data_IF_971924766889
#
_entry.id   IF_971924766889
#
_cell.length_a   1.000
_cell.length_b   1.000
_cell.length_c   1.000
_cell.angle_alpha   90.00
_cell.angle_beta   90.00
_cell.angle_gamma   90.00
#
_symmetry.space_group_name_H-M   'P 1'
#
loop_
_entity.id
_entity.type
_entity.pdbx_description
1 polymer ?
#
# COMPACT_ATOMS: atom_id res chain seq x y z
N UNK A 1 13.03 4.16 41.79
CA UNK A 1 11.98 3.61 41.06
C UNK A 1 11.52 4.44 39.67
N UNK A 2 11.40 5.47 39.45
CA UNK A 2 11.50 6.42 38.18
C UNK A 2 12.79 6.78 37.06
N UNK A 3 13.59 6.40 37.85
CA UNK A 3 15.04 6.43 37.20
C UNK A 3 15.27 5.05 36.36
N UNK A 4 15.33 3.58 36.96
CA UNK A 4 15.19 2.63 36.49
C UNK A 4 13.59 2.17 35.46
N UNK A 5 12.63 2.96 35.64
CA UNK A 5 11.55 2.82 34.53
C UNK A 5 11.81 3.49 33.46
N UNK A 6 13.01 5.13 33.75
CA UNK A 6 12.63 5.90 32.83
C UNK A 6 13.94 4.93 31.59
N UNK A 7 14.92 4.26 32.26
CA UNK A 7 16.49 3.23 31.63
C UNK A 7 15.86 2.15 30.57
N UNK A 8 14.89 1.70 31.48
CA UNK A 8 13.99 0.49 30.36
C UNK A 8 13.18 0.80 29.21
N UNK A 9 12.64 2.42 29.45
CA UNK A 9 11.63 2.66 28.01
C UNK A 9 12.85 3.35 27.10
N UNK A 10 13.78 4.31 28.08
CA UNK A 10 14.65 4.63 26.53
C UNK A 10 15.01 3.05 25.80
N UNK A 11 15.95 2.48 26.56
CA UNK A 11 16.19 0.52 25.97
C UNK A 11 15.22 0.36 24.79
N UNK A 12 14.22 0.47 25.78
CA UNK A 12 13.30 -0.38 24.69
C UNK A 12 13.07 0.61 23.55
N UNK A 13 12.86 1.65 23.58
CA UNK A 13 12.78 2.68 22.39
C UNK A 13 13.71 2.35 21.43
N UNK A 14 15.00 2.51 22.26
CA UNK A 14 16.24 2.87 21.20
C UNK A 14 16.49 1.34 20.17
N UNK A 15 15.80 0.00 21.15
CA UNK A 15 16.02 -1.71 20.35
C UNK A 15 14.99 -1.34 19.33
N UNK A 16 13.75 -0.55 19.39
CA UNK A 16 12.97 -1.15 18.64
C UNK A 16 13.55 0.02 17.36
N UNK A 17 13.86 1.04 17.50
CA UNK A 17 14.15 2.14 16.92
C UNK A 17 15.45 1.80 15.73
N UNK A 18 16.16 0.62 16.48
CA UNK A 18 17.35 0.36 15.84
C UNK A 18 16.74 -0.93 14.87
N UNK A 19 15.86 -1.68 15.03
CA UNK A 19 15.31 -2.55 14.65
C UNK A 19 14.47 -2.00 13.30
N UNK A 20 14.02 -0.99 13.34
CA UNK A 20 13.00 -0.70 12.58
C UNK A 20 13.96 0.08 11.12
N UNK A 21 14.50 0.58 11.74
CA UNK A 21 15.85 1.41 10.70
C UNK A 21 16.81 0.14 9.85
N UNK A 22 17.24 -1.25 10.72
CA UNK A 22 17.68 -2.03 10.12
C UNK A 22 16.25 -3.01 8.86
N UNK A 23 15.22 -2.68 9.35
CA UNK A 23 14.51 -3.64 8.68
C UNK A 23 14.47 -2.55 7.64
N UNK A 24 13.86 -1.01 7.89
CA UNK A 24 13.59 -0.71 6.60
C UNK A 24 15.01 -0.52 5.56
N UNK A 25 16.29 -0.57 6.00
CA UNK A 25 17.55 -0.54 5.30
C UNK A 25 17.45 -1.66 4.52
N UNK A 26 17.03 -2.98 4.94
CA UNK A 26 16.68 -4.46 3.99
C UNK A 26 15.30 -4.23 3.34
N UNK A 27 14.84 -4.07 3.41
CA UNK A 27 13.60 -3.58 2.84
C UNK A 27 13.94 -2.93 1.57
N UNK A 28 14.68 -1.77 1.37
CA UNK A 28 14.93 -0.59 0.33
C UNK A 28 15.94 -1.36 -0.30
N UNK A 29 16.72 -2.25 0.24
CA UNK A 29 18.03 -2.79 -0.76
C UNK A 29 17.37 -4.01 -1.40
N UNK A 30 16.41 -4.72 -0.37
CA UNK A 30 15.98 -5.95 -1.36
C UNK A 30 14.69 -4.99 -2.50
N UNK A 31 14.47 -4.58 -2.32
CA UNK A 31 13.53 -3.54 -3.46
C UNK A 31 13.80 -2.64 -4.58
N UNK A 32 15.32 -1.87 -4.28
CA UNK A 32 16.20 -1.81 -4.75
C UNK A 32 16.78 -2.88 -5.82
N UNK A 33 17.11 -3.64 -5.76
CA UNK A 33 17.45 -5.22 -6.57
C UNK A 33 16.31 -5.85 -7.18
N UNK A 34 15.27 -5.51 -6.99
CA UNK A 34 14.26 -5.82 -7.59
C UNK A 34 14.28 -4.94 -8.52
N UNK A 35 13.86 -4.07 -8.55
CA UNK A 35 14.08 -2.66 -9.42
C UNK A 35 14.81 -2.48 -10.35
N UNK A 36 15.72 -3.00 -10.41
CA UNK A 36 17.23 -3.29 -11.34
C UNK A 36 17.28 -4.45 -12.46
N UNK A 37 16.68 -5.79 -11.45
CA UNK A 37 16.47 -6.70 -12.04
C UNK A 37 15.12 -6.96 -12.77
N UNK A 38 14.09 -6.91 -11.91
CA UNK A 38 12.74 -7.26 -12.90
C UNK A 38 12.07 -6.53 -13.20
N UNK A 39 11.90 -5.38 -12.59
CA UNK A 39 11.00 -3.62 -13.40
C UNK A 39 11.78 -4.22 -14.71
N UNK A 40 12.49 -3.55 -15.72
CA UNK A 40 12.72 -3.32 -16.70
C UNK A 40 12.12 -4.47 -17.41
N UNK A 41 12.18 -5.32 -16.95
CA UNK A 41 11.46 -7.18 -18.26
C UNK A 41 9.62 -6.84 -17.48
N UNK A 42 9.37 -6.74 -16.68
CA UNK A 42 7.88 -6.77 -16.21
C UNK A 42 7.83 -6.32 -15.00
N UNK A 43 7.15 -5.45 -15.43
CA UNK A 43 6.09 -4.62 -13.96
C UNK A 43 5.21 -4.92 -13.19
N UNK A 44 4.00 -5.88 -13.81
CA UNK A 44 3.14 -6.76 -13.10
C UNK A 44 4.00 -7.70 -11.93
N UNK A 45 5.07 -8.25 -12.80
CA UNK A 45 5.69 -9.16 -11.80
C UNK A 45 6.61 -8.24 -11.05
N UNK A 46 7.10 -7.18 -11.49
CA UNK A 46 7.76 -6.09 -9.99
C UNK A 46 6.95 -5.68 -9.13
N UNK A 47 5.43 -5.49 -9.27
CA UNK A 47 5.14 -4.76 -8.07
C UNK A 47 4.28 -6.12 -7.44
N UNK A 48 3.85 -6.99 -8.19
CA UNK A 48 4.12 -8.47 -7.23
C UNK A 48 4.88 -8.70 -6.14
N UNK A 49 6.01 -9.05 -6.59
CA UNK A 49 6.71 -9.22 -5.73
C UNK A 49 7.05 -8.19 -4.60
N UNK A 50 7.46 -6.95 -4.88
CA UNK A 50 7.65 -6.03 -4.00
C UNK A 50 6.35 -5.72 -3.02
N UNK A 51 5.56 -6.06 -2.91
CA UNK A 51 4.73 -5.43 -2.60
C UNK A 51 4.49 -7.07 -1.79
N UNK A 52 4.32 -7.94 -2.24
CA UNK A 52 4.27 -9.24 -1.72
C UNK A 52 5.39 -9.78 -0.29
N UNK A 53 6.77 -9.47 -1.11
CA UNK A 53 7.91 -9.76 -0.30
C UNK A 53 8.25 -8.57 0.55
N UNK A 54 8.47 -7.56 -0.23
CA UNK A 54 8.94 -5.71 0.78
C UNK A 54 7.81 -5.71 1.29
N UNK A 55 7.38 -5.14 1.23
CA UNK A 55 6.15 -4.56 1.76
C UNK A 55 5.61 -5.50 2.89
N UNK A 56 5.30 -6.41 2.56
CA UNK A 56 4.68 -7.66 3.52
C UNK A 56 5.30 -7.59 4.76
N UNK A 57 7.03 -7.93 4.55
CA UNK A 57 7.81 -7.98 5.50
C UNK A 57 8.34 -7.18 6.32
N UNK A 58 7.90 -5.60 5.85
CA UNK A 58 8.14 -4.68 6.48
C UNK A 58 7.37 -4.27 7.79
N UNK A 59 6.38 -4.51 6.97
CA UNK A 59 5.08 -4.38 8.02
C UNK A 59 4.72 -5.77 9.19
N UNK A 60 5.27 -7.16 9.02
CA UNK A 60 5.35 -8.30 9.58
C UNK A 60 6.75 -7.36 10.99
N UNK A 61 7.94 -6.99 10.27
CA UNK A 61 8.87 -6.56 11.20
C UNK A 61 8.06 -5.09 12.13
N UNK A 62 7.82 -4.41 11.19
CA UNK A 62 6.53 -3.37 12.69
C UNK A 62 6.06 -3.97 13.06
N UNK A 63 5.43 -5.15 13.12
CA UNK A 63 4.41 -5.89 13.90
C UNK A 63 4.81 -6.60 15.15
N UNK A 64 5.80 -6.72 15.07
CA UNK A 64 7.04 -6.99 16.15
C UNK A 64 7.14 -6.75 16.87
N UNK A 65 7.12 -5.08 16.55
CA UNK A 65 7.65 -4.67 17.89
C UNK A 65 6.50 -3.59 18.52
N UNK A 66 5.15 -3.82 18.07
CA UNK A 66 3.95 -3.39 18.62
C UNK A 66 3.39 -3.81 19.45
N UNK A 67 3.17 -3.45 20.19
CA UNK A 67 2.19 -4.50 21.54
C UNK A 67 1.62 -5.28 20.92
N UNK A 68 0.96 -6.86 22.00
CA UNK A 68 0.32 -7.55 21.22
C UNK A 68 -1.15 -6.26 21.25
N UNK A 69 -1.52 -6.52 19.82
CA UNK A 69 -2.90 -5.90 19.46
C UNK A 69 -4.08 -6.72 19.12
N UNK A 70 -5.27 -6.47 19.76
CA UNK A 70 -6.21 -7.65 19.47
C UNK A 70 -7.11 -6.56 18.33
N UNK A 71 -7.45 -7.04 17.13
CA UNK A 71 -8.43 -6.44 16.34
C UNK A 71 -9.52 -6.94 16.24
N UNK A 72 -10.94 -6.46 16.82
CA UNK A 72 -12.14 -6.52 16.07
C UNK A 72 -12.91 -6.19 15.03
N UNK A 73 -12.78 -7.37 14.43
CA UNK A 73 -14.12 -6.63 13.12
C UNK A 73 -15.06 -7.03 13.07
N UNK A 74 -16.57 -5.89 12.86
CA UNK A 74 -17.77 -6.07 13.09
C UNK A 74 -18.12 -5.49 11.76
N UNK A 75 -19.28 -6.09 11.23
CA UNK A 75 -20.10 -6.02 9.77
C UNK A 75 -20.46 -6.61 9.45
N UNK A 76 -21.73 -6.45 7.97
CA UNK A 76 -22.79 -7.38 7.32
C UNK A 76 -21.27 -8.08 6.44
N UNK A 77 -21.15 -9.64 6.40
CA UNK A 77 -20.75 -10.90 6.03
C UNK A 77 -20.36 -10.27 4.21
N UNK A 78 -21.42 -9.59 3.81
CA UNK A 78 -21.68 -9.36 2.28
C UNK A 78 -20.71 -9.02 1.37
N UNK A 79 -19.85 -9.17 1.68
CA UNK A 79 -18.56 -8.62 0.76
C UNK A 79 -18.66 -9.95 -1.12
N UNK A 80 -19.97 -8.96 -1.79
CA UNK A 80 -20.36 -9.89 -3.07
C UNK A 80 -19.59 -10.51 -3.15
N UNK A 81 -20.07 -11.97 -3.86
CA UNK A 81 -19.20 -13.06 -4.74
C UNK A 81 -19.00 -12.55 -5.72
N UNK A 82 -17.90 -12.82 -6.40
CA UNK A 82 -16.86 -12.53 -7.40
C UNK A 82 -16.40 -10.71 -7.60
N UNK A 83 -15.94 -10.07 -6.24
CA UNK A 83 -15.38 -8.47 -6.47
C UNK A 83 -13.87 -9.44 -6.44
N UNK A 84 -13.20 -9.41 -7.46
CA UNK A 84 -11.73 -9.76 -7.67
C UNK A 84 -10.74 -8.44 -7.22
N UNK A 85 -11.51 -7.45 -6.73
CA UNK A 85 -10.90 -5.99 -6.77
C UNK A 85 -11.47 -5.10 -6.15
N UNK A 86 -11.61 -4.37 -4.64
CA UNK A 86 -12.55 -3.56 -4.12
C UNK A 86 -11.62 -1.96 -4.07
N UNK A 87 -12.37 -0.74 -3.80
CA UNK A 87 -11.71 0.35 -2.65
C UNK A 87 -12.11 0.21 -1.55
N UNK A 88 -11.27 0.37 -0.54
CA UNK A 88 -11.70 0.36 0.63
C UNK A 88 -11.78 1.77 1.23
N UNK A 89 -12.29 2.61 1.60
CA UNK A 89 -12.33 4.32 1.99
C UNK A 89 -12.55 3.94 3.43
N UNK A 90 -11.86 4.57 4.44
CA UNK A 90 -11.47 4.53 5.73
C UNK A 90 -11.78 5.86 6.12
N UNK A 91 -12.27 5.88 7.57
CA UNK A 91 -12.02 7.28 8.21
C UNK A 91 -10.53 7.00 8.93
N UNK A 92 -9.82 8.41 8.52
CA UNK A 92 -8.31 8.51 8.67
C UNK A 92 -8.36 9.47 10.42
N UNK A 93 -8.56 8.49 11.46
CA UNK A 93 -8.51 8.79 12.72
C UNK A 93 -7.29 8.79 13.76
N UNK A 94 -6.45 7.78 12.91
CA UNK A 94 -5.21 7.72 13.93
C UNK A 94 -4.04 7.06 12.57
N UNK A 95 -2.70 8.00 12.67
CA UNK A 95 -1.76 8.31 12.08
C UNK A 95 -0.80 6.62 11.57
N UNK A 96 -1.36 5.76 12.18
CA UNK A 96 -1.17 4.36 12.16
C UNK A 96 -2.39 3.77 11.55
N UNK A 97 -3.97 4.11 11.56
CA UNK A 97 -4.02 3.51 10.83
C UNK A 97 -4.16 2.63 9.42
N UNK A 98 -3.39 3.16 8.99
CA UNK A 98 -2.76 1.96 7.63
C UNK A 98 -2.17 0.68 7.90
N UNK A 99 -1.39 0.75 9.28
CA UNK A 99 -0.96 -0.48 9.98
C UNK A 99 -2.35 -1.80 9.95
N UNK A 100 -3.28 -1.33 10.97
CA UNK A 100 -4.44 -2.25 10.56
C UNK A 100 -5.08 -2.48 9.55
N UNK A 101 -5.41 -2.04 8.81
CA UNK A 101 -5.97 -1.91 7.43
C UNK A 101 -4.93 -3.05 6.77
N UNK A 102 -3.75 -2.98 6.89
CA UNK A 102 -2.43 -4.19 5.82
C UNK A 102 -2.90 -5.38 6.97
N UNK A 103 -3.13 -5.35 8.16
CA UNK A 103 -3.61 -6.62 9.20
C UNK A 103 -4.40 -6.86 8.84
N UNK A 104 -5.51 -6.26 8.66
CA UNK A 104 -6.86 -7.26 8.20
C UNK A 104 -6.54 -7.43 6.91
N UNK A 105 -5.75 -6.80 5.90
CA UNK A 105 -5.99 -7.48 4.66
C UNK A 105 -5.21 -8.17 4.76
N UNK A 106 -4.07 -8.90 5.79
CA UNK A 106 -3.16 -9.94 5.79
C UNK A 106 -3.92 -11.40 6.34
N UNK A 107 -5.64 -11.07 6.81
CA UNK A 107 -5.84 -11.90 7.69
C UNK A 107 -6.98 -12.13 6.45
N UNK A 108 -7.40 -11.38 5.68
CA UNK A 108 -8.19 -12.26 4.38
C UNK A 108 -7.68 -12.94 3.56
N UNK A 109 -5.70 -12.61 3.57
CA UNK A 109 -4.80 -13.62 2.56
C UNK A 109 -4.84 -12.27 1.55
N UNK A 110 -5.53 -11.32 1.37
CA UNK A 110 -4.98 -9.94 0.17
C UNK A 110 -3.87 -9.20 0.22
N UNK A 111 -2.53 -9.68 1.45
CA UNK A 111 -1.38 -9.37 1.63
C UNK A 111 -0.44 -9.18 0.25
N UNK A 112 0.45 -7.89 0.17
CA UNK A 112 1.09 -7.47 -1.45
C UNK A 112 0.12 -7.34 -2.10
N UNK A 113 -1.41 -7.31 -2.25
CA UNK A 113 -2.58 -6.82 -3.42
C UNK A 113 -3.22 -5.74 -2.93
N UNK A 114 -2.80 -4.96 -1.62
CA UNK A 114 -2.87 -3.72 -1.37
C UNK A 114 -2.47 -2.84 -1.72
N UNK A 115 -2.85 -1.44 -2.10
CA UNK A 115 -2.42 0.11 -2.27
C UNK A 115 -2.72 0.85 -1.49
N UNK A 116 -1.99 1.79 -0.57
CA UNK A 116 -2.45 3.13 -0.24
C UNK A 116 -1.81 4.10 -0.82
N UNK A 117 -2.99 4.78 -1.10
CA UNK A 117 -2.80 6.31 -0.98
C UNK A 117 -2.14 7.25 -0.01
N UNK A 118 -0.98 7.45 -0.48
CA UNK A 118 -0.39 8.29 0.19
C UNK A 118 -0.22 9.81 0.16
N UNK A 119 0.50 10.74 1.51
CA UNK A 119 0.58 11.80 0.91
C UNK A 119 1.79 11.65 0.49
N UNK A 120 1.66 12.83 -0.16
CA UNK A 120 3.33 13.31 -1.54
C UNK A 120 4.33 13.51 -0.01
N UNK A 121 4.11 14.82 1.06
CA UNK A 121 5.02 14.76 2.25
C UNK A 121 5.99 13.35 2.49
N UNK A 122 5.25 12.21 2.52
CA UNK A 122 6.18 11.19 3.16
C UNK A 122 6.83 10.65 2.32
N UNK A 123 7.08 10.85 0.93
CA UNK A 123 8.15 11.04 0.13
C UNK A 123 9.38 11.18 0.27
N UNK A 124 9.82 12.74 0.85
CA UNK A 124 10.47 13.48 1.44
C UNK A 124 10.86 12.65 2.39
N UNK A 125 10.23 11.77 3.47
CA UNK A 125 11.29 11.43 4.39
C UNK A 125 12.23 10.16 4.10
N UNK A 126 13.70 9.95 4.93
CA UNK A 126 14.72 9.30 4.32
C UNK A 126 14.25 7.60 4.70
N UNK A 127 14.61 6.65 3.95
CA UNK A 127 14.07 5.40 4.12
C UNK A 127 12.83 4.90 3.83
N UNK A 128 11.30 5.61 4.38
CA UNK A 128 10.52 5.25 4.40
C UNK A 128 9.61 6.13 2.71
N UNK A 129 10.20 7.09 2.67
CA UNK A 129 10.16 7.77 1.30
C UNK A 129 10.62 7.28 -0.32
N UNK A 130 11.95 6.53 0.07
CA UNK A 130 12.36 5.74 -0.87
C UNK A 130 11.49 4.22 -1.15
N UNK A 131 11.04 3.64 0.01
CA UNK A 131 10.42 2.56 0.17
C UNK A 131 9.25 2.47 -0.62
N UNK A 132 8.59 3.91 -0.15
CA UNK A 132 6.91 4.16 -0.98
C UNK A 132 6.96 4.37 -1.94
N UNK A 133 8.44 4.74 -3.20
CA UNK A 133 8.36 4.90 -4.10
C UNK A 133 9.27 3.76 -4.89
N UNK A 134 9.82 2.83 -4.45
CA UNK A 134 9.93 1.73 -5.31
C UNK A 134 8.69 0.78 -4.80
N UNK A 135 8.02 0.36 -3.62
CA UNK A 135 6.57 0.10 -4.07
C UNK A 135 5.63 0.29 -4.66
N UNK A 136 6.06 1.73 -5.85
CA UNK A 136 5.17 2.20 -6.73
C UNK A 136 3.80 2.65 -5.68
N UNK A 137 3.32 2.93 -4.45
CA UNK A 137 2.67 3.34 -3.83
C UNK A 137 1.79 4.74 -4.43
N UNK A 138 0.58 5.00 -5.01
CA UNK A 138 -0.26 6.06 -5.05
C UNK A 138 0.00 7.06 -4.49
N UNK A 139 -0.30 8.33 -5.07
CA UNK A 139 0.57 9.51 -3.68
C UNK A 139 -0.32 10.96 -4.16
N UNK A 140 -0.75 11.33 -2.75
CA UNK A 140 -1.40 12.76 -3.21
C UNK A 140 -0.99 14.31 -2.74
N UNK A 141 -0.83 15.15 -3.64
CA UNK A 141 -0.26 16.24 -3.36
C UNK A 141 -1.29 17.04 -2.64
N UNK A 142 -0.78 18.32 -1.69
CA UNK A 142 -1.60 19.20 -1.04
C UNK A 142 -2.34 19.87 -2.01
N UNK A 143 -2.32 19.86 -3.01
CA UNK A 143 -2.68 21.01 -4.19
C UNK A 143 -4.13 19.83 -4.82
N UNK A 144 -5.25 19.87 -5.09
CA UNK A 144 -6.42 19.68 -5.66
C UNK A 144 -6.05 19.42 -7.05
N UNK A 145 -5.55 20.16 -7.88
CA UNK A 145 -5.57 20.40 -9.10
C UNK A 145 -4.36 19.34 -9.28
N UNK A 146 -2.90 19.11 -9.15
CA UNK A 146 -2.53 18.35 -9.21
C UNK A 146 -2.74 17.09 -8.87
N UNK A 147 -3.42 16.57 -7.52
CA UNK A 147 -3.76 15.22 -7.16
C UNK A 147 -5.08 14.30 -7.98
N UNK A 148 -5.93 15.48 -8.69
CA UNK A 148 -7.26 15.36 -8.89
C UNK A 148 -6.74 14.37 -10.06
N UNK A 149 -5.66 14.81 -11.02
CA UNK A 149 -5.18 13.96 -12.48
C UNK A 149 -4.91 12.40 -11.67
N UNK A 150 -3.77 12.14 -10.50
CA UNK A 150 -3.37 11.13 -10.40
C UNK A 150 -4.60 10.37 -9.73
N UNK A 151 -5.17 10.60 -8.82
CA UNK A 151 -6.69 10.25 -8.55
C UNK A 151 -7.59 9.78 -9.83
N UNK A 152 -8.14 10.33 -10.36
CA UNK A 152 -8.81 10.08 -11.51
C UNK A 152 -8.31 9.09 -12.38
N UNK A 153 -6.79 9.17 -12.57
CA UNK A 153 -5.91 8.34 -13.57
C UNK A 153 -5.97 6.59 -12.36
N UNK A 154 -5.47 6.98 -11.44
CA UNK A 154 -5.80 5.92 -10.53
C UNK A 154 -7.01 4.68 -10.49
N UNK A 155 -8.21 5.64 -10.30
CA UNK A 155 -9.96 5.35 -10.54
C UNK A 155 -10.35 4.75 -11.84
N UNK A 156 -9.46 5.47 -12.70
CA UNK A 156 -9.50 4.76 -14.55
C UNK A 156 -9.04 3.17 -14.32
N UNK A 157 -7.75 3.37 -14.24
CA UNK A 157 -7.12 1.91 -14.21
C UNK A 157 -7.67 0.62 -13.46
N UNK A 158 -7.81 1.25 -12.45
CA UNK A 158 -8.63 0.28 -11.17
C UNK A 158 -9.93 -0.29 -12.31
N UNK A 159 -11.24 0.88 -12.87
CA UNK A 159 -11.91 0.27 -13.50
C UNK A 159 -11.84 -0.42 -15.18
N UNK A 160 -10.60 -0.37 -15.50
CA UNK A 160 -10.25 -1.39 -16.82
C UNK A 160 -9.54 -2.20 -16.61
N UNK A 161 -9.08 -2.36 -15.23
CA UNK A 161 -8.45 -3.96 -14.46
C UNK A 161 -6.43 -3.41 -14.79
N UNK A 162 -6.32 -2.64 -15.24
CA UNK A 162 -5.23 -2.38 -15.83
C UNK A 162 -4.55 -1.48 -14.21
N UNK A 163 -4.64 -1.66 -13.27
CA UNK A 163 -4.49 -1.16 -11.95
C UNK A 163 -2.71 -1.24 -11.57
N UNK A 164 -2.68 -2.57 -12.14
CA UNK A 164 -1.51 -2.90 -12.36
C UNK A 164 -0.20 -1.72 -13.31
N UNK A 165 -1.04 -2.13 -14.48
CA UNK A 165 -0.03 -0.87 -15.92
C UNK A 165 -0.03 0.45 -15.09
N UNK A 166 -0.74 1.30 -14.13
CA UNK A 166 -0.79 2.49 -14.30
C UNK A 166 0.58 2.87 -13.28
N UNK A 167 1.04 4.31 -13.91
CA UNK A 167 2.63 4.83 -13.59
C UNK A 167 2.70 5.94 -12.77
N UNK A 168 1.22 6.21 -12.03
CA UNK A 168 1.53 7.67 -11.43
C UNK A 168 1.72 8.98 -11.61
N UNK A 169 1.78 9.46 -13.32
CA UNK A 169 2.43 10.59 -13.68
C UNK A 169 2.05 10.69 -14.85
N UNK A 170 1.51 10.14 -15.39
CA UNK A 170 1.63 10.31 -17.34
C UNK A 170 -0.43 10.10 -17.40
N UNK A 171 -0.75 10.94 -18.22
CA UNK A 171 -1.95 11.07 -18.34
C UNK A 171 -2.63 9.31 -19.36
N UNK A 172 -3.77 8.71 -18.63
CA UNK A 172 -3.84 7.41 -19.21
C UNK A 172 -4.26 7.78 -20.64
N UNK A 173 -3.16 7.91 -22.07
CA UNK A 173 -3.86 8.41 -23.31
C UNK A 173 -3.84 6.89 -23.60
N UNK A 174 -5.15 6.40 -23.54
CA UNK A 174 -5.80 5.13 -23.82
C UNK A 174 -5.40 5.04 -25.40
N UNK A 175 -4.28 4.47 -25.31
CA UNK A 175 -3.74 3.49 -26.72
C UNK A 175 -4.49 2.36 -26.37
N UNK A 176 -5.37 2.00 -27.76
CA UNK A 176 -6.09 0.94 -28.03
C UNK A 176 -5.21 -0.27 -28.01
N UNK A 177 -5.35 -0.70 -26.82
CA UNK A 177 -4.80 -2.01 -26.28
C UNK A 177 -5.37 -2.90 -25.77
N UNK A 178 -6.60 -3.44 -27.11
CA UNK A 178 -6.95 -4.86 -26.93
C UNK A 178 -8.63 -5.03 -26.49
N UNK A 179 -9.63 -4.86 -27.08
CA UNK A 179 -10.86 -5.35 -27.06
C UNK A 179 -10.67 -6.75 -26.46
N UNK A 180 -10.38 -7.17 -25.23
CA UNK A 180 -10.75 -8.85 -24.35
C UNK A 180 -12.11 -8.71 -23.80
N UNK A 181 -13.04 -8.78 -23.88
CA UNK A 181 -14.13 -9.50 -22.91
C UNK A 181 -14.64 -8.44 -22.20
N UNK A 182 -15.32 -7.33 -23.18
CA UNK A 182 -16.83 -6.79 -22.15
C UNK A 182 -17.77 -7.49 -22.10
N UNK A 183 -17.99 -8.35 -20.70
CA UNK A 183 -19.25 -8.41 -20.21
C UNK A 183 -19.74 -7.71 -19.96
N UNK A 184 -21.10 -7.58 -20.67
CA UNK A 184 -22.02 -6.41 -20.50
C UNK A 184 -22.37 -6.20 -18.82
N UNK A 185 -22.03 -5.01 -18.71
CA UNK A 185 -22.50 -4.59 -16.74
C UNK A 185 -24.03 -4.17 -17.64
N UNK A 186 -25.30 -4.83 -16.55
CA UNK A 186 -26.75 -4.30 -17.22
C UNK A 186 -26.72 -3.01 -16.26
N UNK A 187 -27.36 -2.29 -16.91
CA UNK A 187 -27.54 -0.55 -16.06
C UNK A 187 -28.52 -1.54 -15.52
N UNK A 188 -28.41 -1.00 -13.82
CA UNK A 188 -29.54 -0.61 -13.33
C UNK A 188 -30.45 0.45 -13.81
N UNK A 189 -31.80 0.06 -13.74
CA UNK A 189 -32.80 1.01 -13.64
C UNK A 189 -33.35 1.23 -12.42
N UNK A 190 -33.05 2.54 -12.63
CA UNK A 190 -33.65 3.52 -10.97
C UNK A 190 -35.49 3.70 -11.67
N UNK A 191 -36.04 2.47 -10.67
CA UNK A 191 -38.00 2.48 -10.68
C UNK A 191 -37.95 3.41 -9.04
#
# INVERSE_FOLDING_TARGET
>A
MLRIWFKYLTARLLLVSVALVVSSLGANLMALALFLVIRPFSRSLYRRLVSQYVACMWIDALSLLLPGTQIHITGDSDMPDGITAGIVVANHQYEGDWWFMLMVARFLGLHGNVKIIVREGLRRIPLLGWLIRLVEYPTISSSWSHSRATLFGLLRSFNTGLWDEWSGGGGFDGGDGGRRGRGEVPAARLE
#
